data_IF_530986474662
#
_entry.id   IF_530986474662
#
_cell.length_a   1.000
_cell.length_b   1.000
_cell.length_c   1.000
_cell.angle_alpha   90.00
_cell.angle_beta   90.00
_cell.angle_gamma   90.00
#
_symmetry.space_group_name_H-M   'P 1'
#
loop_
_entity.id
_entity.type
_entity.pdbx_description
1 polymer ?
#
# COMPACT_ATOMS: atom_id res chain seq x y z
N UNK A 1 3.23 41.56 5.40
CA UNK A 1 4.50 42.63 4.27
C UNK A 1 5.36 41.19 3.65
N UNK A 2 4.54 41.02 2.40
CA UNK A 2 4.74 39.90 1.32
C UNK A 2 5.86 38.47 1.72
N UNK A 3 4.84 37.95 1.58
CA UNK A 3 4.89 36.10 1.20
C UNK A 3 5.79 35.64 0.35
N UNK A 4 5.60 36.88 -0.98
CA UNK A 4 5.78 36.53 -2.50
C UNK A 4 7.56 36.03 -2.72
N UNK A 5 8.17 37.04 -1.90
CA UNK A 5 9.86 36.89 -1.78
C UNK A 5 10.77 35.42 -1.65
N UNK A 6 9.88 34.87 -0.46
CA UNK A 6 10.39 33.57 0.06
C UNK A 6 9.98 32.63 -1.43
N UNK A 7 8.40 32.67 -1.75
CA UNK A 7 8.47 31.56 -2.75
C UNK A 7 8.97 31.80 -3.96
N UNK A 8 9.56 33.35 -4.57
CA UNK A 8 10.48 33.39 -5.82
C UNK A 8 11.80 33.00 -5.05
N UNK A 9 12.02 33.38 -4.19
CA UNK A 9 13.87 32.75 -3.72
C UNK A 9 14.04 31.30 -3.76
N UNK A 10 12.50 30.57 -3.34
CA UNK A 10 12.68 28.95 -3.30
C UNK A 10 12.57 28.40 -4.81
N UNK A 11 11.93 28.94 -5.51
CA UNK A 11 11.95 28.70 -7.20
C UNK A 11 12.92 28.86 -8.15
N UNK A 12 13.72 30.39 -7.59
CA UNK A 12 14.87 30.22 -8.06
C UNK A 12 16.22 29.73 -7.65
N UNK A 13 16.25 29.58 -6.31
CA UNK A 13 17.23 28.62 -6.34
C UNK A 13 17.38 27.08 -6.30
N UNK A 14 15.76 26.52 -6.84
CA UNK A 14 15.58 25.12 -7.33
C UNK A 14 16.45 24.89 -8.59
N UNK A 15 16.60 25.62 -9.01
CA UNK A 15 17.55 26.02 -10.80
C UNK A 15 18.65 25.28 -10.84
N UNK A 16 19.16 25.36 -9.16
CA UNK A 16 20.82 25.42 -9.15
C UNK A 16 20.87 23.84 -8.64
N UNK A 17 20.01 22.96 -8.14
CA UNK A 17 20.51 22.18 -7.30
C UNK A 17 20.87 20.71 -8.35
N UNK A 18 22.30 20.21 -8.25
CA UNK A 18 22.76 19.61 -9.19
C UNK A 18 21.85 18.33 -9.01
N UNK A 19 21.53 17.57 -9.91
CA UNK A 19 20.15 16.16 -10.10
C UNK A 19 20.58 15.43 -9.57
N UNK A 20 21.94 14.76 -8.85
CA UNK A 20 22.23 13.89 -7.62
C UNK A 20 22.10 14.44 -6.05
N UNK A 21 21.40 15.85 -5.76
CA UNK A 21 21.11 15.65 -4.25
C UNK A 21 19.90 15.75 -4.46
N UNK A 22 19.34 15.45 -4.76
CA UNK A 22 17.65 14.61 -4.74
C UNK A 22 17.86 13.36 -4.37
N UNK A 23 18.40 13.27 -3.05
CA UNK A 23 18.77 12.12 -2.31
C UNK A 23 17.34 11.10 -2.26
N UNK A 24 17.21 10.40 -3.48
CA UNK A 24 15.58 9.86 -3.52
C UNK A 24 15.82 8.54 -2.28
N UNK A 25 15.37 9.28 -1.14
CA UNK A 25 14.72 8.23 0.08
C UNK A 25 13.91 7.38 -0.25
N UNK A 26 14.07 6.22 -0.62
CA UNK A 26 13.38 4.98 -1.08
C UNK A 26 12.54 4.56 -0.17
N UNK A 27 11.23 5.75 0.42
CA UNK A 27 10.52 5.18 1.58
C UNK A 27 9.87 3.39 0.73
N UNK A 28 10.33 2.84 1.94
CA UNK A 28 9.85 1.92 1.98
C UNK A 28 8.01 1.81 2.79
N UNK A 29 7.28 0.80 2.22
CA UNK A 29 5.95 0.49 2.83
C UNK A 29 6.70 -0.32 4.06
N UNK A 30 5.58 0.06 4.71
CA UNK A 30 5.79 -0.77 5.99
C UNK A 30 4.63 -1.81 6.02
N UNK A 31 5.08 -3.02 6.43
CA UNK A 31 4.19 -4.03 7.18
C UNK A 31 2.95 -3.68 7.91
N UNK A 32 3.59 -2.77 8.87
CA UNK A 32 1.80 -2.03 9.11
C UNK A 32 0.90 -1.18 7.94
N UNK A 33 1.39 -0.52 7.43
CA UNK A 33 0.61 -0.05 5.93
C UNK A 33 -0.33 -0.76 5.38
N UNK A 34 0.47 -1.96 5.02
CA UNK A 34 -0.27 -3.21 4.56
C UNK A 34 -1.07 -3.97 5.65
N UNK A 35 -1.09 -3.90 6.07
CA UNK A 35 -1.90 -4.21 7.54
C UNK A 35 -3.14 -3.89 7.62
N UNK A 36 -3.24 -2.71 8.01
CA UNK A 36 -4.53 -1.60 7.80
C UNK A 36 -5.04 -1.89 6.99
N UNK A 37 -4.05 -1.45 5.28
CA UNK A 37 -5.09 -1.78 3.69
C UNK A 37 -5.87 -2.97 4.35
N UNK A 38 -5.36 -4.41 4.25
CA UNK A 38 -6.36 -5.26 4.14
C UNK A 38 -7.07 -5.41 5.17
N UNK A 39 -6.89 -5.22 6.13
CA UNK A 39 -8.28 -4.59 7.33
C UNK A 39 -9.26 -4.43 7.24
N UNK A 40 -9.24 -2.71 6.09
CA UNK A 40 -10.03 -1.81 5.92
C UNK A 40 -10.57 -2.86 4.61
N UNK A 41 -9.78 -3.20 3.29
CA UNK A 41 -10.85 -3.60 2.37
C UNK A 41 -11.30 -4.54 2.87
N UNK A 42 -11.05 -5.72 4.10
CA UNK A 42 -11.67 -6.62 4.69
C UNK A 42 -13.50 -6.12 5.10
N UNK A 43 -13.33 -4.94 5.74
CA UNK A 43 -14.48 -4.47 6.38
C UNK A 43 -14.98 -3.66 5.30
N UNK A 44 -14.93 -3.27 4.24
CA UNK A 44 -15.53 -2.95 3.21
C UNK A 44 -16.32 -4.03 2.49
N UNK A 45 -15.40 -4.87 2.10
CA UNK A 45 -15.71 -6.20 1.39
C UNK A 45 -16.54 -6.54 2.26
N UNK A 46 -16.93 -7.19 3.51
CA UNK A 46 -18.28 -7.73 4.40
C UNK A 46 -18.96 -6.68 4.51
N UNK A 47 -19.11 -5.26 4.25
CA UNK A 47 -20.36 -4.64 4.03
C UNK A 47 -20.99 -4.80 2.93
N UNK A 48 -20.25 -5.27 2.14
CA UNK A 48 -20.69 -5.38 0.94
C UNK A 48 -20.39 -4.25 -0.47
N UNK A 49 -19.43 -3.46 -0.42
CA UNK A 49 -19.30 -2.64 -0.97
C UNK A 49 -18.35 -3.44 -1.72
N UNK A 50 -19.08 -2.52 -3.21
CA UNK A 50 -18.31 -3.65 -4.60
C UNK A 50 -16.41 -3.28 -4.48
N UNK A 51 -15.88 -4.31 -4.92
CA UNK A 51 -14.49 -4.63 -4.84
C UNK A 51 -13.69 -2.84 -5.84
N UNK A 52 -14.30 -2.74 -6.65
CA UNK A 52 -13.47 -1.97 -7.33
C UNK A 52 -13.37 -0.04 -6.81
N UNK A 53 -14.77 0.16 -6.05
CA UNK A 53 -15.33 0.80 -5.35
C UNK A 53 -14.53 0.79 -3.75
N UNK A 54 -13.88 -0.43 -3.25
CA UNK A 54 -13.10 -0.75 -2.10
C UNK A 54 -11.63 0.20 -2.55
N UNK A 55 -11.38 -0.79 -4.12
CA UNK A 55 -10.17 0.21 -3.98
C UNK A 55 -9.87 1.58 -4.63
N UNK A 56 -10.57 2.07 -5.20
CA UNK A 56 -10.71 3.72 -5.36
C UNK A 56 -10.78 4.61 -3.79
N UNK A 57 -11.78 3.87 -2.78
CA UNK A 57 -11.50 4.67 -1.39
C UNK A 57 -10.26 4.38 -1.06
N UNK A 58 -9.97 3.19 -0.60
CA UNK A 58 -8.69 2.95 0.04
C UNK A 58 -7.45 3.74 -0.65
N UNK A 59 -7.08 3.47 -2.08
CA UNK A 59 -6.27 4.14 -2.74
C UNK A 59 -6.29 6.15 -2.10
N UNK A 60 -7.21 6.52 -2.29
CA UNK A 60 -7.63 8.04 -1.50
C UNK A 60 -6.76 7.96 -0.20
N UNK A 61 -6.76 6.98 0.82
CA UNK A 61 -6.55 7.31 1.86
C UNK A 61 -5.22 6.68 2.50
N UNK A 62 -4.69 6.29 1.14
CA UNK A 62 -2.85 5.90 1.76
C UNK A 62 -2.12 6.99 1.71
N UNK A 63 -1.56 7.46 2.94
CA UNK A 63 -0.77 8.42 2.76
C UNK A 63 0.65 8.32 2.39
N UNK A 64 0.98 6.97 1.92
CA UNK A 64 2.57 6.93 1.51
C UNK A 64 2.31 6.89 -0.33
N UNK A 65 3.50 7.69 -0.78
CA UNK A 65 3.24 7.51 -2.48
C UNK A 65 3.53 6.31 -3.39
N UNK A 66 4.42 6.03 -2.57
CA UNK A 66 4.75 4.57 -3.52
C UNK A 66 3.66 3.32 -3.34
N UNK A 67 3.38 3.36 -1.87
CA UNK A 67 2.04 2.47 -1.92
C UNK A 67 0.58 3.04 -2.42
N UNK A 68 0.84 4.58 -2.64
CA UNK A 68 -0.48 4.69 -3.46
C UNK A 68 -0.84 4.39 -4.54
N UNK A 69 -0.03 4.84 -5.29
CA UNK A 69 0.76 4.01 -6.76
C UNK A 69 0.26 2.59 -7.35
N UNK A 70 1.19 1.81 -6.00
CA UNK A 70 0.78 0.71 -6.73
C UNK A 70 -0.84 0.09 -6.30
N UNK A 71 -1.29 0.47 -5.49
CA UNK A 71 -3.07 0.39 -5.26
C UNK A 71 -3.41 0.73 -6.19
N UNK A 72 -3.02 1.60 -7.20
CA UNK A 72 -3.63 2.68 -8.59
C UNK A 72 -3.34 1.46 -9.52
N UNK A 73 -2.19 1.23 -9.81
CA UNK A 73 -1.71 0.08 -11.08
C UNK A 73 -2.26 -0.95 -10.83
N UNK A 74 -2.77 -1.58 -9.48
CA UNK A 74 -3.64 -2.83 -9.05
C UNK A 74 -5.13 -2.62 -9.30
N UNK A 75 -5.71 -1.27 -8.92
CA UNK A 75 -7.47 -1.20 -9.76
C UNK A 75 -7.26 -1.20 -11.16
N UNK A 76 -6.45 -0.13 -11.68
CA UNK A 76 -6.26 -0.09 -13.22
C UNK A 76 -6.17 -2.17 -13.84
N UNK A 77 -5.20 -2.51 -13.22
CA UNK A 77 -5.06 -3.87 -13.72
C UNK A 77 -6.27 -4.90 -13.32
N UNK A 78 -6.73 -4.77 -12.71
CA UNK A 78 -8.67 -5.36 -11.92
C UNK A 78 -9.64 -4.83 -12.98
N UNK A 79 -9.85 -3.60 -13.32
CA UNK A 79 -10.88 -2.23 -14.11
C UNK A 79 -10.95 -3.30 -15.46
N UNK A 80 -9.09 -3.66 -16.02
CA UNK A 80 -8.87 -4.84 -17.26
C UNK A 80 -9.34 -6.29 -17.04
N UNK A 81 -10.00 -6.38 -15.97
CA UNK A 81 -10.59 -7.70 -16.46
C UNK A 81 -9.59 -8.88 -15.68
N UNK A 82 -7.92 -8.11 -14.93
CA UNK A 82 -7.42 -8.97 -14.17
C UNK A 82 -7.74 -9.56 -12.68
N UNK A 83 -7.45 -10.73 -11.93
CA UNK A 83 -8.00 -11.17 -11.05
C UNK A 83 -6.99 -10.26 -9.80
N UNK A 84 -7.40 -9.88 -9.05
CA UNK A 84 -6.47 -9.22 -7.84
C UNK A 84 -5.60 -9.89 -7.76
N UNK A 85 -5.16 -11.02 -7.11
CA UNK A 85 -4.35 -12.04 -7.31
C UNK A 85 -2.63 -12.08 -8.67
N UNK A 86 -3.42 -11.96 -9.59
CA UNK A 86 -2.56 -11.52 -10.78
C UNK A 86 -1.73 -10.30 -10.75
N UNK A 87 -2.89 -9.44 -10.50
CA UNK A 87 -2.69 -7.24 -10.44
C UNK A 87 -1.31 -7.15 -9.13
N UNK A 88 -1.59 -8.40 -7.76
CA UNK A 88 -0.54 -8.20 -6.97
C UNK A 88 0.60 -8.63 -6.98
N UNK A 89 0.45 -10.01 -7.79
CA UNK A 89 2.04 -10.75 -8.01
C UNK A 89 2.83 -9.52 -8.72
N UNK A 90 2.34 -8.75 -9.64
CA UNK A 90 3.56 -7.59 -10.18
C UNK A 90 3.99 -6.78 -9.34
N UNK A 91 3.58 -6.85 -8.14
CA UNK A 91 4.46 -6.01 -6.98
C UNK A 91 4.57 -6.76 -5.74
N UNK A 92 6.00 -7.70 -6.61
CA UNK A 92 6.18 -9.07 -5.38
C UNK A 92 7.32 -8.65 -4.54
N UNK A 93 7.99 -6.67 -4.56
CA UNK A 93 8.55 -6.23 -3.82
C UNK A 93 7.46 -5.67 -2.22
N UNK A 94 6.27 -5.66 -2.13
CA UNK A 94 5.52 -5.19 -1.48
C UNK A 94 4.73 -6.45 -1.10
N UNK A 95 4.15 -7.39 -1.99
CA UNK A 95 3.66 -8.36 -1.54
C UNK A 95 4.06 -9.82 -2.16
N UNK A 96 4.21 -10.68 -1.03
CA UNK A 96 4.77 -11.91 -1.29
C UNK A 96 4.12 -13.01 -1.65
N UNK A 97 4.88 -13.94 -2.03
CA UNK A 97 4.09 -14.98 -2.55
C UNK A 97 3.28 -15.36 -1.87
N UNK A 98 3.00 -15.62 -0.71
CA UNK A 98 2.46 -16.02 0.58
C UNK A 98 1.00 -15.38 0.22
N UNK A 99 0.79 -13.81 0.69
CA UNK A 99 -0.05 -13.26 0.44
C UNK A 99 -0.94 -13.23 -1.03
N UNK A 100 -0.03 -13.13 -2.07
CA UNK A 100 -0.88 -13.62 -3.40
C UNK A 100 -1.53 -14.79 -3.13
N UNK A 101 -1.24 -15.80 -2.84
CA UNK A 101 -1.53 -17.26 -2.26
C UNK A 101 -2.90 -17.10 -1.70
N UNK A 102 -3.01 -16.51 -0.41
CA UNK A 102 -4.25 -16.43 0.36
C UNK A 102 -5.08 -15.66 -0.48
N UNK A 103 -4.76 -14.22 -1.05
CA UNK A 103 -5.58 -13.22 -1.86
C UNK A 103 -6.43 -14.74 -3.31
N UNK A 104 -5.23 -14.91 -3.75
CA UNK A 104 -5.84 -15.74 -5.43
C UNK A 104 -6.91 -17.07 -4.43
N UNK A 105 -6.99 -17.54 -3.52
CA UNK A 105 -7.51 -18.70 -2.97
C UNK A 105 -9.10 -17.99 -2.86
N UNK A 106 -9.00 -16.55 -1.88
CA UNK A 106 -9.97 -16.02 -1.15
C UNK A 106 -11.27 -15.53 -2.67
N UNK A 107 -10.68 -15.12 -3.53
CA UNK A 107 -10.64 -14.48 -4.90
C UNK A 107 -11.31 -15.65 -5.61
N UNK A 108 -11.14 -16.95 -5.69
CA UNK A 108 -11.49 -17.91 -6.32
C UNK A 108 -12.72 -18.51 -5.67
N UNK A 109 -12.99 -18.62 -4.63
CA UNK A 109 -13.30 -19.39 -3.54
C UNK A 109 -14.70 -17.92 -3.26
N UNK A 110 -14.92 -16.85 -3.77
CA UNK A 110 -15.47 -15.85 -3.20
C UNK A 110 -15.70 -15.37 -2.12
N UNK A 111 -14.75 -15.10 -1.06
CA UNK A 111 -13.99 -15.15 0.54
C UNK A 111 -13.11 -14.07 0.50
N UNK A 112 -13.05 -13.39 -0.34
CA UNK A 112 -11.94 -12.88 -0.40
C UNK A 112 -12.33 -11.27 0.93
N UNK A 113 -13.08 -11.14 1.23
CA UNK A 113 -13.11 -10.47 2.77
C UNK A 113 -12.30 -11.02 3.63
N UNK A 114 -12.85 -12.35 4.13
CA UNK A 114 -12.07 -13.46 5.15
C UNK A 114 -10.68 -13.15 4.52
N UNK A 115 -10.06 -13.49 3.42
CA UNK A 115 -8.98 -13.37 3.06
C UNK A 115 -8.07 -12.48 3.58
N UNK A 116 -8.49 -10.98 3.09
CA UNK A 116 -7.77 -9.65 3.76
C UNK A 116 -7.68 -9.57 5.26
N UNK A 117 -9.28 -10.45 5.49
CA UNK A 117 -8.82 -10.05 7.26
C UNK A 117 -8.09 -11.17 7.84
N UNK A 118 -7.74 -12.33 7.14
CA UNK A 118 -6.56 -13.41 7.73
C UNK A 118 -5.14 -12.89 7.26
N UNK A 119 -5.03 -12.01 6.09
CA UNK A 119 -3.90 -11.27 5.59
C UNK A 119 -3.25 -10.53 7.02
N UNK A 120 -4.69 -9.53 7.25
CA UNK A 120 -4.29 -8.17 8.29
C UNK A 120 -3.75 -9.04 9.73
N UNK A 121 -4.27 -9.94 10.13
CA UNK A 121 -3.50 -10.92 11.32
C UNK A 121 -2.73 -11.47 11.56
N UNK A 122 -2.39 -12.14 9.60
CA UNK A 122 -1.18 -12.66 9.78
C UNK A 122 -0.15 -11.58 10.06
N UNK A 123 -0.18 -10.66 8.78
CA UNK A 123 1.18 -9.15 8.80
C UNK A 123 1.20 -8.57 10.44
N UNK A 124 -0.04 -8.25 11.09
CA UNK A 124 -0.20 -7.87 12.51
C UNK A 124 0.90 -8.90 13.92
N UNK A 125 0.49 -10.13 13.46
CA UNK A 125 1.39 -11.15 14.38
C UNK A 125 2.84 -10.89 13.83
N UNK A 126 3.06 -10.96 12.87
CA UNK A 126 4.26 -10.93 11.94
C UNK A 126 5.07 -9.61 12.37
N UNK A 127 4.02 -8.39 12.47
CA UNK A 127 4.71 -7.42 13.34
C UNK A 127 5.05 -6.79 14.67
N UNK A 128 4.35 -7.99 15.42
CA UNK A 128 4.43 -8.14 16.98
C UNK A 128 6.02 -8.94 17.03
N UNK A 129 6.10 -10.42 16.54
CA UNK A 129 7.14 -11.08 16.65
C UNK A 129 8.20 -10.39 16.74
N UNK A 130 8.27 -9.50 16.02
CA UNK A 130 9.64 -8.98 14.91
C UNK A 130 10.08 -8.04 16.45
N UNK A 131 8.65 -7.00 16.68
CA UNK A 131 8.89 -6.12 17.72
C UNK A 131 9.47 -6.84 19.01
N UNK A 132 8.90 -7.93 19.37
CA UNK A 132 9.21 -8.55 20.62
C UNK A 132 10.54 -9.41 20.48
N UNK A 133 11.40 -9.70 19.05
CA UNK A 133 12.99 -10.10 18.79
C UNK A 133 13.71 -8.90 19.67
N UNK A 134 13.35 -7.78 18.31
CA UNK A 134 13.94 -6.61 18.73
C UNK A 134 13.98 -6.27 20.21
N UNK A 135 13.05 -6.13 20.54
CA UNK A 135 12.92 -5.46 22.61
C UNK A 135 13.48 -6.74 23.39
N UNK A 136 13.74 -7.75 22.64
CA UNK A 136 14.09 -8.88 23.51
C UNK A 136 16.00 -8.78 23.39
N UNK A 137 16.45 -8.14 22.28
CA UNK A 137 18.10 -8.06 22.10
C UNK A 137 18.44 -6.89 22.65
N UNK A 138 18.09 -5.55 23.14
CA UNK A 138 18.42 -4.75 23.26
C UNK A 138 18.15 -4.58 24.83
#
# INVERSE_FOLDING_TARGET
MNDWYVFLIVSVLASCIPVGLYFWGRSHVSKTQIAMFCRQMSIMLDAGIPLLRVFEILSQRISHPKFRKIIAEILESVENGNTVAAAMANHSGIFDELMVGIVKVGETGGVLDESMRRLSIYLEKSIRLRRKVISAAV
#
